data_IF_245641319684
#
_entry.id   IF_245641319684
#
_cell.length_a   1.000
_cell.length_b   1.000
_cell.length_c   1.000
_cell.angle_alpha   90.00
_cell.angle_beta   90.00
_cell.angle_gamma   90.00
#
_symmetry.space_group_name_H-M   'P 1'
#
loop_
_entity.id
_entity.type
_entity.pdbx_description
1 polymer ?
#
# COMPACT_ATOMS: atom_id res chain seq x y z
N UNK A 1 3.56 -3.49 38.25
CA UNK A 1 2.29 -2.87 38.16
C UNK A 1 1.17 -3.21 37.95
N UNK A 2 0.06 -2.84 38.69
CA UNK A 2 -1.22 -3.75 37.87
C UNK A 2 -1.93 -2.86 37.03
N UNK A 3 -2.79 -3.01 36.38
CA UNK A 3 -3.13 -2.47 35.03
C UNK A 3 -4.68 -3.24 34.99
N UNK A 4 -6.10 -2.29 34.78
CA UNK A 4 -6.96 -2.17 34.26
C UNK A 4 -7.46 -2.62 32.79
N UNK A 5 -8.19 -3.97 32.63
CA UNK A 5 -8.33 -3.83 31.00
C UNK A 5 -9.92 -3.57 31.05
N UNK A 6 -10.12 -2.19 30.21
CA UNK A 6 -10.89 -1.86 29.75
C UNK A 6 -12.15 -2.65 28.83
N UNK A 7 -12.89 -2.69 29.20
CA UNK A 7 -14.43 -3.51 28.13
C UNK A 7 -14.07 -2.61 26.26
N UNK A 8 -14.39 -1.18 26.68
CA UNK A 8 -14.36 -0.31 25.92
C UNK A 8 -13.34 0.78 26.19
N UNK A 9 -12.95 1.09 24.61
CA UNK A 9 -11.78 2.09 24.89
C UNK A 9 -11.80 3.76 25.38
N UNK A 10 -11.36 4.03 25.89
CA UNK A 10 -11.72 5.64 26.90
C UNK A 10 -10.35 6.52 26.06
N UNK A 11 -11.12 7.79 25.77
CA UNK A 11 -10.07 8.69 25.66
C UNK A 11 -9.64 9.45 26.42
N UNK A 12 -8.14 9.71 27.02
CA UNK A 12 -7.78 10.49 28.24
C UNK A 12 -8.26 11.96 28.05
N UNK A 13 -8.67 12.71 29.17
CA UNK A 13 -9.25 13.93 29.18
C UNK A 13 -8.48 14.78 28.52
N UNK A 14 -7.18 14.66 28.99
CA UNK A 14 -5.56 15.79 28.52
C UNK A 14 -5.74 16.38 26.99
N UNK A 15 -6.10 14.98 26.07
CA UNK A 15 -6.11 14.92 24.60
C UNK A 15 -7.48 15.82 23.90
N UNK A 16 -9.02 15.65 24.82
CA UNK A 16 -9.66 16.30 24.00
C UNK A 16 -10.13 17.44 24.26
N UNK A 17 -9.86 17.72 25.90
CA UNK A 17 -10.72 19.12 26.55
C UNK A 17 -9.27 20.31 26.59
N UNK A 18 -8.04 20.32 26.59
CA UNK A 18 -7.02 20.55 26.42
C UNK A 18 -7.21 21.80 25.39
N UNK A 19 -6.93 23.00 25.73
CA UNK A 19 -7.02 24.29 24.49
C UNK A 19 -5.29 24.45 23.90
N UNK A 20 -4.97 24.32 22.89
CA UNK A 20 -5.46 23.66 21.73
C UNK A 20 -5.50 22.27 22.07
N UNK A 21 -6.84 21.50 21.41
CA UNK A 21 -7.15 19.88 22.16
C UNK A 21 -6.18 18.99 21.06
N UNK A 22 -5.26 18.39 21.35
CA UNK A 22 -4.72 17.60 19.90
C UNK A 22 -5.44 16.77 19.29
N UNK A 23 -6.38 16.28 19.86
CA UNK A 23 -7.49 15.56 18.95
C UNK A 23 -8.07 16.11 17.83
N UNK A 24 -8.62 17.12 18.72
CA UNK A 24 -9.29 17.80 16.98
C UNK A 24 -8.28 18.73 16.37
N UNK A 25 -7.04 18.86 16.17
CA UNK A 25 -6.04 19.29 15.34
C UNK A 25 -5.65 17.96 14.16
N UNK A 26 -5.26 16.84 15.34
CA UNK A 26 -5.49 15.53 14.17
C UNK A 26 -6.37 15.19 13.12
N UNK A 27 -7.59 15.70 14.03
CA UNK A 27 -8.93 14.89 13.28
C UNK A 27 -9.77 16.05 12.08
N UNK A 28 -9.23 17.32 12.35
CA UNK A 28 -9.50 18.50 11.84
C UNK A 28 -11.09 18.69 12.10
N UNK A 29 -11.86 18.51 13.14
CA UNK A 29 -12.73 18.82 14.22
C UNK A 29 -12.72 19.49 14.92
N UNK A 30 -13.57 20.33 15.32
CA UNK A 30 -13.74 21.21 16.15
C UNK A 30 -13.80 20.94 17.35
N UNK A 31 -13.62 21.18 18.21
CA UNK A 31 -13.39 20.73 20.11
C UNK A 31 -14.46 20.42 20.58
N UNK A 32 -15.55 21.21 19.94
CA UNK A 32 -17.21 21.03 20.25
C UNK A 32 -17.72 19.94 19.86
N UNK A 33 -17.36 19.74 18.56
CA UNK A 33 -18.06 18.46 17.76
C UNK A 33 -17.25 17.08 18.69
N UNK A 34 -15.98 17.24 19.05
CA UNK A 34 -15.52 16.04 19.31
C UNK A 34 -15.60 15.94 20.99
N UNK A 35 -16.04 16.57 21.79
CA UNK A 35 -16.51 16.51 22.68
C UNK A 35 -18.06 15.58 22.81
N UNK A 36 -19.04 15.71 21.82
CA UNK A 36 -20.24 15.73 21.27
C UNK A 36 -19.53 14.02 21.39
N UNK A 37 -19.02 13.94 20.23
CA UNK A 37 -19.05 12.40 19.85
C UNK A 37 -18.01 11.45 21.59
N UNK A 38 -17.15 11.73 22.47
CA UNK A 38 -16.89 11.28 23.64
C UNK A 38 -18.22 10.97 24.33
N UNK A 39 -18.63 12.12 24.27
CA UNK A 39 -19.95 12.03 25.52
C UNK A 39 -21.22 11.12 25.22
N UNK A 40 -21.30 10.45 23.82
CA UNK A 40 -22.13 10.21 22.88
C UNK A 40 -23.48 11.11 23.01
N UNK A 41 -22.99 11.91 22.76
CA UNK A 41 -24.33 13.38 22.39
C UNK A 41 -25.82 12.76 21.65
N UNK A 42 -27.10 12.65 21.96
CA UNK A 42 -27.96 12.30 21.59
C UNK A 42 -28.22 12.84 19.69
N UNK A 43 -27.84 13.68 19.41
CA UNK A 43 -27.73 14.22 18.13
C UNK A 43 -26.71 13.53 17.34
N UNK A 44 -26.20 13.03 17.48
CA UNK A 44 -24.71 12.31 16.81
C UNK A 44 -24.70 10.64 16.81
N UNK A 45 -25.95 10.44 15.53
CA UNK A 45 -25.96 8.99 15.33
C UNK A 45 -24.90 8.26 14.15
N UNK A 46 -24.51 7.46 14.13
CA UNK A 46 -23.62 6.83 13.08
C UNK A 46 -25.06 6.66 11.53
N UNK A 47 -24.83 6.50 10.67
CA UNK A 47 -26.01 6.24 9.77
C UNK A 47 -25.26 5.92 8.66
N UNK A 48 -26.04 4.91 8.33
CA UNK A 48 -25.54 4.93 6.49
C UNK A 48 -26.16 5.47 5.69
N UNK A 49 -24.94 6.03 4.70
CA UNK A 49 -25.36 6.52 3.69
C UNK A 49 -25.90 6.00 2.26
N UNK A 50 -26.99 6.13 1.58
CA UNK A 50 -27.49 5.71 0.66
C UNK A 50 -27.10 6.43 -0.85
N UNK A 51 -27.27 5.76 -2.18
CA UNK A 51 -26.80 6.20 -3.39
C UNK A 51 -28.16 6.11 -4.16
N UNK A 52 -28.95 6.70 -4.74
CA UNK A 52 -29.92 7.03 -5.47
C UNK A 52 -30.27 6.19 -7.00
N UNK A 53 -30.42 4.81 -7.04
CA UNK A 53 -30.26 4.19 -8.19
C UNK A 53 -31.36 4.88 -9.11
N UNK A 54 -32.42 4.51 -8.85
CA UNK A 54 -33.90 5.32 -9.75
C UNK A 54 -34.52 5.93 -8.91
N UNK A 55 -34.89 7.24 -9.36
CA UNK A 55 -35.77 8.07 -8.49
C UNK A 55 -37.30 7.81 -9.23
N UNK A 56 -38.23 7.44 -8.86
CA UNK A 56 -39.29 7.70 -9.49
C UNK A 56 -40.54 8.90 -8.58
N UNK A 57 -40.38 9.94 -8.93
CA UNK A 57 -41.08 10.98 -8.52
C UNK A 57 -40.92 11.34 -7.34
N UNK A 58 -39.90 11.16 -6.30
CA UNK A 58 -39.55 12.12 -5.32
C UNK A 58 -38.72 12.83 -5.72
N UNK A 59 -38.38 14.41 -5.21
CA UNK A 59 -37.45 15.10 -6.03
C UNK A 59 -36.28 15.07 -5.51
N UNK A 60 -35.54 13.77 -5.32
CA UNK A 60 -34.25 13.42 -5.45
C UNK A 60 -34.03 12.73 -7.31
N UNK A 61 -32.61 13.66 -7.66
CA UNK A 61 -32.03 13.19 -8.81
C UNK A 61 -31.03 11.39 -8.31
N UNK A 62 -31.03 10.91 -10.03
CA UNK A 62 -30.08 9.67 -9.84
C UNK A 62 -28.88 10.01 -9.26
N UNK A 63 -28.16 9.72 -8.18
CA UNK A 63 -26.87 10.11 -7.74
C UNK A 63 -26.79 10.51 -6.57
N UNK A 64 -28.08 11.13 -6.22
CA UNK A 64 -27.83 11.99 -4.48
C UNK A 64 -27.99 10.98 -3.49
N UNK A 65 -26.83 11.28 -2.51
CA UNK A 65 -26.53 10.64 -1.28
C UNK A 65 -27.64 11.23 -0.41
N UNK A 66 -28.27 10.36 0.15
CA UNK A 66 -29.41 9.98 1.48
C UNK A 66 -28.62 9.57 2.75
N UNK A 67 -29.30 9.80 3.61
CA UNK A 67 -29.70 9.41 5.25
C UNK A 67 -30.58 8.20 5.43
N UNK A 68 -29.72 7.22 5.97
CA UNK A 68 -30.15 6.04 6.19
C UNK A 68 -32.22 6.41 6.66
N UNK A 69 -32.33 7.01 7.53
CA UNK A 69 -33.32 7.74 8.32
C UNK A 69 -34.32 8.15 6.92
N UNK A 70 -33.79 9.68 5.79
CA UNK A 70 -34.41 9.36 4.71
C UNK A 70 -34.53 8.72 3.69
N UNK A 71 -33.61 7.33 3.42
CA UNK A 71 -33.88 6.13 2.55
C UNK A 71 -35.43 5.67 3.29
N UNK A 72 -35.60 5.83 4.64
CA UNK A 72 -36.43 4.69 5.60
C UNK A 72 -37.39 5.25 4.89
N UNK A 73 -37.83 6.79 5.47
CA UNK A 73 -38.99 7.30 4.94
C UNK A 73 -39.36 7.41 3.65
N UNK A 74 -38.45 7.63 2.62
CA UNK A 74 -38.75 7.49 1.09
C UNK A 74 -39.24 5.93 0.54
N UNK A 75 -38.62 4.95 1.17
CA UNK A 75 -38.89 3.77 0.86
C UNK A 75 -40.57 3.04 1.42
N UNK A 76 -40.41 3.75 2.49
CA UNK A 76 -42.21 3.51 3.09
C UNK A 76 -43.21 4.10 2.42
N UNK A 77 -43.13 5.48 1.63
CA UNK A 77 -44.11 5.94 0.97
C UNK A 77 -44.02 5.86 -0.78
N UNK A 78 -42.50 5.63 -0.87
CA UNK A 78 -42.96 5.12 -2.34
C UNK A 78 -41.96 3.80 -2.61
N UNK A 79 -42.70 2.82 -2.57
CA UNK A 79 -41.50 1.22 -2.62
C UNK A 79 -41.09 1.00 -4.36
N UNK A 80 -41.40 2.07 -5.23
CA UNK A 80 -40.44 1.85 -6.38
C UNK A 80 -38.72 2.71 -5.72
N UNK A 81 -38.98 3.50 -5.30
CA UNK A 81 -37.01 4.19 -4.82
C UNK A 81 -36.17 2.93 -4.94
N UNK A 82 -35.30 2.57 -5.45
CA UNK A 82 -34.11 2.13 -4.89
C UNK A 82 -33.03 2.78 -4.92
N UNK A 83 -32.22 2.62 -3.69
CA UNK A 83 -31.09 3.12 -3.27
C UNK A 83 -29.97 2.07 -2.89
N UNK A 84 -28.81 2.25 -2.91
CA UNK A 84 -27.89 1.12 -2.55
C UNK A 84 -26.95 2.05 -1.31
N UNK A 85 -26.37 1.31 -0.52
CA UNK A 85 -25.65 1.90 0.69
C UNK A 85 -24.36 2.29 -0.29
N UNK A 86 -23.93 3.36 0.54
CA UNK A 86 -22.41 3.88 -0.11
C UNK A 86 -21.51 3.30 0.28
N UNK A 87 -20.64 2.81 0.27
CA UNK A 87 -18.88 1.84 0.81
C UNK A 87 -18.02 3.04 0.12
N UNK A 88 -16.72 3.47 1.05
CA UNK A 88 -15.97 3.94 0.59
C UNK A 88 -14.70 2.55 0.49
N UNK A 89 -14.72 2.60 -0.83
CA UNK A 89 -14.04 1.32 -1.34
C UNK A 89 -12.68 1.66 -1.57
N UNK A 90 -11.54 1.82 -0.08
CA UNK A 90 -10.34 2.05 -0.70
C UNK A 90 -9.84 0.95 -1.42
N UNK A 91 -9.23 1.27 -2.42
CA UNK A 91 -8.25 0.61 -3.10
C UNK A 91 -7.06 0.02 -2.61
N UNK A 92 -7.15 -1.30 -2.53
CA UNK A 92 -5.79 -2.11 -1.45
C UNK A 92 -4.84 -2.72 -2.47
N UNK A 93 -3.38 -2.05 -3.06
CA UNK A 93 -2.92 -2.84 -3.56
C UNK A 93 -2.77 -4.36 -2.74
N UNK A 94 -2.50 -5.03 -3.30
CA UNK A 94 -2.14 -5.98 -2.97
C UNK A 94 -0.50 -6.61 -3.52
N UNK A 95 0.63 -6.80 -2.62
CA UNK A 95 1.91 -6.87 -3.07
C UNK A 95 1.77 -8.56 -3.37
N UNK A 96 2.14 -8.83 -4.56
CA UNK A 96 2.27 -10.39 -4.69
C UNK A 96 3.16 -11.53 -4.33
N UNK A 97 4.08 -10.91 -3.59
CA UNK A 97 5.49 -11.70 -3.59
C UNK A 97 5.58 -11.73 -1.67
N UNK A 98 6.12 -12.89 -1.55
CA UNK A 98 6.26 -13.56 -0.31
C UNK A 98 7.99 -12.93 0.25
N UNK A 99 7.81 -13.22 1.30
CA UNK A 99 9.01 -13.13 2.15
C UNK A 99 9.95 -13.91 1.27
N UNK A 100 11.16 -14.11 0.79
CA UNK A 100 12.34 -14.98 0.56
C UNK A 100 12.03 -15.31 -0.66
N UNK A 101 11.29 -14.62 -1.75
CA UNK A 101 10.69 -14.96 -3.51
C UNK A 101 11.88 -14.30 -4.00
N UNK A 102 12.28 -14.60 -4.92
CA UNK A 102 13.62 -14.38 -5.86
C UNK A 102 13.01 -13.49 -7.28
N UNK A 103 13.24 -12.33 -7.61
CA UNK A 103 12.86 -10.97 -8.28
C UNK A 103 13.60 -10.69 -9.33
N UNK A 104 13.33 -11.04 -10.48
CA UNK A 104 14.04 -10.17 -11.68
C UNK A 104 14.11 -8.49 -11.37
N UNK A 105 15.14 -7.97 -12.36
CA UNK A 105 15.69 -6.53 -11.97
C UNK A 105 14.20 -5.94 -12.83
N UNK A 106 13.71 -5.83 -13.79
CA UNK A 106 12.43 -5.57 -14.53
C UNK A 106 11.12 -5.78 -13.18
N UNK A 107 10.86 -6.90 -12.73
CA UNK A 107 9.91 -6.73 -11.76
C UNK A 107 10.31 -5.89 -10.42
N UNK A 108 11.33 -5.99 -10.07
CA UNK A 108 11.64 -5.03 -8.84
C UNK A 108 11.77 -3.56 -9.29
N UNK A 109 12.19 -2.55 -10.20
CA UNK A 109 11.92 -1.99 -11.07
C UNK A 109 10.15 -1.29 -10.59
N UNK A 110 9.44 -2.60 -11.79
CA UNK A 110 7.87 -2.04 -11.19
C UNK A 110 7.68 -2.00 -10.33
N UNK A 111 7.85 -2.79 -9.13
CA UNK A 111 7.41 -3.23 -7.71
C UNK A 111 8.39 -1.67 -7.12
N UNK A 112 9.19 -1.43 -7.37
CA UNK A 112 9.63 0.12 -7.26
C UNK A 112 8.60 1.39 -7.36
N UNK A 113 8.21 0.98 -8.44
CA UNK A 113 7.13 2.25 -8.96
C UNK A 113 5.78 2.23 -8.57
N UNK A 114 5.45 1.20 -8.06
CA UNK A 114 4.22 0.47 -7.87
C UNK A 114 4.12 1.06 -5.95
N UNK A 115 4.92 0.93 -5.29
CA UNK A 115 4.86 0.68 -3.69
C UNK A 115 6.09 1.71 -3.16
N UNK A 116 6.90 1.97 -3.66
CA UNK A 116 8.12 2.70 -3.64
C UNK A 116 9.00 2.25 -2.84
N UNK A 117 10.50 2.63 -2.62
CA UNK A 117 11.58 2.04 -1.93
C UNK A 117 11.76 1.40 -0.27
N UNK A 118 10.20 2.56 0.17
CA UNK A 118 9.69 1.80 1.72
C UNK A 118 9.11 0.72 2.02
N UNK A 119 8.21 0.14 1.01
CA UNK A 119 7.49 -0.84 1.17
C UNK A 119 8.07 -2.22 1.43
N UNK A 120 9.32 -2.48 0.47
CA UNK A 120 10.14 -3.71 1.08
C UNK A 120 11.77 -3.34 0.84
N UNK A 121 12.20 -4.40 1.47
CA UNK A 121 13.89 -4.83 1.62
C UNK A 121 14.31 -6.18 0.73
N UNK A 122 15.48 -5.72 -0.51
CA UNK A 122 15.66 -6.44 -0.93
C UNK A 122 17.10 -6.63 -0.33
N UNK A 123 18.07 -7.52 -1.08
CA UNK A 123 19.35 -8.19 -1.07
C UNK A 123 19.74 -8.62 -2.94
N UNK A 124 20.82 -7.69 -3.33
CA UNK A 124 21.06 -8.68 -4.41
C UNK A 124 21.84 -10.21 -4.43
N UNK A 125 21.57 -10.92 -5.25
CA UNK A 125 22.33 -12.55 -4.97
C UNK A 125 23.46 -12.20 -6.08
N UNK A 126 24.44 -11.94 -5.76
CA UNK A 126 25.61 -11.81 -6.73
C UNK A 126 26.11 -13.39 -6.78
N UNK A 127 26.00 -14.00 -8.23
CA UNK A 127 26.60 -15.16 -8.31
C UNK A 127 27.75 -15.16 -7.86
N UNK A 128 28.27 -16.07 -7.06
CA UNK A 128 29.61 -16.66 -6.35
C UNK A 128 30.46 -17.14 -7.38
N UNK A 129 29.75 -17.05 -8.96
CA UNK A 129 30.86 -17.98 -9.89
C UNK A 129 31.89 -17.08 -10.52
N UNK A 130 31.58 -15.47 -9.93
CA UNK A 130 33.01 -14.35 -10.48
C UNK A 130 34.53 -14.75 -9.65
N UNK A 131 34.27 -15.00 -8.89
CA UNK A 131 35.56 -14.96 -7.95
C UNK A 131 36.15 -16.60 -8.52
N UNK A 132 35.89 -17.69 -8.88
CA UNK A 132 36.11 -18.97 -9.34
C UNK A 132 36.42 -18.71 -11.14
N UNK A 133 35.83 -18.04 -11.71
CA UNK A 133 36.26 -18.05 -13.00
C UNK A 133 37.71 -17.37 -13.85
N UNK A 134 37.46 -16.16 -12.48
CA UNK A 134 38.89 -14.80 -12.72
C UNK A 134 39.97 -16.04 -11.90
N UNK A 135 40.03 -17.10 -11.33
CA UNK A 135 41.05 -17.66 -11.08
C UNK A 135 41.23 -18.62 -12.17
N UNK A 136 40.26 -19.57 -12.54
CA UNK A 136 40.29 -20.34 -13.50
C UNK A 136 41.00 -19.91 -15.19
N UNK A 137 40.58 -18.36 -14.87
CA UNK A 137 41.42 -17.57 -16.24
C UNK A 137 42.39 -17.43 -16.42
N UNK A 138 43.14 -17.08 -15.41
CA UNK A 138 44.17 -16.61 -15.22
C UNK A 138 45.13 -18.18 -15.72
N UNK A 139 44.86 -19.28 -15.17
CA UNK A 139 45.80 -20.57 -15.12
C UNK A 139 45.18 -20.48 -16.68
N UNK A 140 44.37 -20.95 -17.37
CA UNK A 140 44.05 -21.03 -18.64
C UNK A 140 44.77 -20.09 -19.38
N UNK A 141 45.17 -18.58 -19.11
CA UNK A 141 45.88 -17.74 -19.50
C UNK A 141 47.26 -18.02 -19.94
N UNK A 142 47.81 -18.51 -18.90
CA UNK A 142 49.11 -19.26 -19.00
C UNK A 142 49.20 -20.34 -19.69
N UNK A 143 48.38 -21.53 -19.72
CA UNK A 143 48.15 -22.64 -20.91
C UNK A 143 48.02 -22.08 -22.75
N UNK A 144 47.08 -20.93 -22.52
CA UNK A 144 46.76 -20.70 -23.97
C UNK A 144 47.85 -19.81 -24.79
N UNK A 145 49.54 -19.64 -24.36
CA UNK A 145 49.64 -19.31 -25.20
C UNK A 145 50.22 -19.63 -26.68
N UNK A 146 49.80 -21.06 -26.47
CA UNK A 146 50.03 -21.94 -28.27
C UNK A 146 48.51 -22.47 -28.25
N UNK A 147 47.94 -21.62 -29.11
CA UNK A 147 47.09 -22.20 -30.24
C UNK A 147 46.29 -20.66 -30.23
N UNK A 148 46.57 -20.31 -31.77
CA UNK A 148 45.44 -19.43 -32.01
C UNK A 148 44.51 -20.32 -33.28
N UNK A 149 43.19 -20.44 -33.64
CA UNK A 149 41.99 -20.43 -34.25
C UNK A 149 40.60 -20.80 -33.94
N UNK A 150 40.86 -21.45 -32.58
CA UNK A 150 39.18 -21.53 -32.49
C UNK A 150 38.35 -20.68 -31.48
N UNK A 151 39.32 -19.35 -31.02
CA UNK A 151 38.05 -18.65 -30.66
C UNK A 151 37.25 -18.09 -31.11
N UNK A 152 37.25 -17.66 -32.21
CA UNK A 152 36.05 -16.46 -32.48
C UNK A 152 34.79 -17.43 -32.51
N UNK A 153 34.39 -18.52 -32.79
CA UNK A 153 32.81 -18.80 -32.92
C UNK A 153 33.08 -19.03 -31.27
N UNK A 154 33.83 -19.58 -29.86
CA UNK A 154 33.49 -19.67 -28.79
C UNK A 154 33.02 -18.35 -28.27
N UNK A 155 33.73 -17.44 -28.37
CA UNK A 155 33.80 -15.79 -28.15
C UNK A 155 32.19 -15.82 -28.22
N UNK A 156 31.89 -15.60 -29.63
CA UNK A 156 30.32 -15.03 -29.67
C UNK A 156 29.21 -15.81 -29.06
N UNK A 157 29.40 -17.23 -28.72
CA UNK A 157 28.53 -17.78 -27.89
C UNK A 157 28.45 -17.34 -26.54
N UNK A 158 29.87 -17.20 -25.52
CA UNK A 158 29.86 -16.75 -24.58
C UNK A 158 29.53 -14.99 -24.52
N UNK A 159 29.55 -14.29 -25.20
CA UNK A 159 29.18 -12.80 -25.24
C UNK A 159 27.59 -12.46 -25.32
N UNK A 160 26.68 -13.92 -25.78
CA UNK A 160 25.89 -14.02 -26.05
C UNK A 160 25.02 -15.00 -24.01
N UNK A 161 25.78 -15.67 -23.45
CA UNK A 161 25.61 -16.52 -22.23
C UNK A 161 25.87 -14.92 -21.11
N UNK A 162 26.80 -14.45 -21.26
CA UNK A 162 26.93 -13.49 -20.56
C UNK A 162 25.83 -11.94 -20.47
N UNK A 163 25.47 -11.71 -21.25
CA UNK A 163 23.96 -10.60 -21.82
C UNK A 163 22.81 -10.77 -21.19
N UNK A 164 22.60 -12.49 -20.46
CA UNK A 164 21.64 -12.92 -19.13
C UNK A 164 22.15 -13.14 -18.32
N UNK A 165 23.03 -13.04 -17.60
CA UNK A 165 23.41 -12.79 -15.96
C UNK A 165 22.43 -12.16 -15.60
N UNK A 166 21.07 -11.82 -15.72
CA UNK A 166 19.72 -10.89 -15.06
C UNK A 166 19.98 -11.09 -13.73
N UNK A 167 20.54 -9.47 -13.02
CA UNK A 167 20.75 -9.34 -11.89
C UNK A 167 19.44 -10.00 -10.41
N UNK A 168 19.37 -10.75 -9.96
CA UNK A 168 18.58 -11.45 -9.23
C UNK A 168 18.52 -10.80 -7.79
N UNK A 169 17.72 -10.35 -7.21
CA UNK A 169 16.82 -10.11 -5.79
C UNK A 169 16.28 -10.94 -5.16
N UNK A 170 16.25 -10.92 -3.76
CA UNK A 170 15.97 -11.74 -2.71
C UNK A 170 14.99 -10.80 -1.95
N UNK A 171 13.91 -10.71 -1.98
CA UNK A 171 12.81 -9.99 -1.06
C UNK A 171 13.33 -10.66 0.52
N UNK A 172 13.75 -9.59 1.51
CA UNK A 172 14.24 -9.91 3.03
C UNK A 172 12.81 -9.88 3.72
N UNK A 173 12.54 -8.27 3.91
CA UNK A 173 11.39 -7.55 4.83
C UNK A 173 10.80 -7.13 3.41
N UNK A 174 8.87 -7.95 4.16
CA UNK A 174 7.90 -7.01 3.22
C UNK A 174 7.40 -6.06 4.71
N UNK A 175 6.89 -4.84 4.59
CA UNK A 175 6.23 -4.43 5.61
C UNK A 175 4.56 -4.34 4.99
N UNK A 176 3.65 -4.82 5.70
CA UNK A 176 2.61 -5.25 5.63
C UNK A 176 1.52 -4.19 4.94
N UNK A 177 0.38 -4.71 4.68
CA UNK A 177 -0.52 -4.01 3.88
C UNK A 177 -1.12 -2.54 3.95
N UNK A 178 -0.63 -1.33 3.12
CA UNK A 178 -0.48 -0.36 3.39
C UNK A 178 -1.75 0.56 2.07
N UNK A 179 -2.59 1.15 2.51
CA UNK A 179 -3.39 1.47 1.69
C UNK A 179 -2.30 2.79 0.34
N UNK A 180 -3.84 3.32 -0.86
CA UNK A 180 -3.23 4.20 -1.60
C UNK A 180 -2.82 5.33 -0.73
N UNK A 181 -3.77 5.49 0.21
CA UNK A 181 -3.93 6.41 0.88
C UNK A 181 -2.19 7.29 1.77
N UNK A 182 -2.44 5.94 1.91
CA UNK A 182 -1.35 6.17 3.46
C UNK A 182 0.30 5.87 2.25
N UNK A 183 0.42 5.16 1.62
CA UNK A 183 1.69 5.45 0.15
C UNK A 183 1.58 6.85 -0.76
N UNK A 184 1.09 7.46 -0.84
CA UNK A 184 1.03 8.90 -0.94
C UNK A 184 1.14 9.76 0.19
N UNK A 185 1.02 9.70 1.32
CA UNK A 185 1.45 10.29 2.40
C UNK A 185 2.74 10.31 2.93
N UNK A 186 3.39 9.14 2.64
CA UNK A 186 4.55 8.87 3.49
C UNK A 186 5.93 9.47 1.78
N UNK A 187 5.07 9.28 0.87
CA UNK A 187 5.99 10.08 -0.32
C UNK A 187 6.11 11.55 -0.22
N UNK A 188 4.80 12.43 0.19
CA UNK A 188 5.00 13.42 0.26
C UNK A 188 5.55 14.03 1.45
N UNK A 189 5.43 13.49 2.77
CA UNK A 189 6.53 13.58 3.62
C UNK A 189 8.11 13.39 3.82
N UNK A 190 8.33 12.39 2.59
CA UNK A 190 9.91 12.56 2.32
C UNK A 190 10.17 13.62 1.18
N UNK A 191 9.61 14.04 0.36
CA UNK A 191 9.30 14.93 -0.42
C UNK A 191 9.91 16.56 -0.02
N UNK A 192 9.39 16.65 1.26
CA UNK A 192 9.29 17.91 2.03
C UNK A 192 10.33 17.84 2.83
N UNK A 193 11.60 16.63 2.98
CA UNK A 193 13.16 16.71 3.87
C UNK A 193 13.72 17.00 2.50
#
# INVERSE_FOLDING_TARGET
MGHIKLASPVSHVWYFKAIPSPLSLLLDIPPRNLEKILYFAPDRRREQLFEVIESDGTGLEKGDIILEVEYCIHKKYNEKLKAEPVYNINKVKIFSHKMGDVISEKEDQDLQKIFGKIFYQKESLLSIEEEEESEIEEEVEEAKEGIKEEKKEVEEVKEKEVKNKEIQYRITKVDGLISETNLKRLEEEKNLS
#
